data_IF_171810628611
#
_entry.id   IF_171810628611
#
_cell.length_a   1.000
_cell.length_b   1.000
_cell.length_c   1.000
_cell.angle_alpha   90.00
_cell.angle_beta   90.00
_cell.angle_gamma   90.00
#
_symmetry.space_group_name_H-M   'P 1'
#
loop_
_entity.id
_entity.type
_entity.pdbx_description
1 polymer ?
#
# COMPACT_ATOMS: atom_id res chain seq x y z
N UNK A 1 2.13 -23.35 -3.20
CA UNK A 1 2.53 -23.52 -1.87
C UNK A 1 3.77 -24.49 -2.28
N UNK A 2 5.06 -23.91 -1.48
CA UNK A 2 6.16 -25.30 -1.92
C UNK A 2 6.02 -26.10 -1.03
N UNK A 3 5.98 -27.20 -0.56
CA UNK A 3 6.09 -28.02 0.17
C UNK A 3 7.55 -28.39 0.70
N UNK A 4 7.67 -27.70 2.21
CA UNK A 4 8.89 -27.36 2.79
C UNK A 4 8.93 -28.87 3.51
N UNK A 5 10.10 -29.38 3.62
CA UNK A 5 10.22 -30.67 4.34
C UNK A 5 10.04 -30.37 5.78
N UNK A 6 9.54 -31.53 6.02
CA UNK A 6 9.11 -31.59 7.61
C UNK A 6 10.15 -31.04 8.95
N UNK A 7 11.43 -31.20 8.85
CA UNK A 7 12.10 -30.70 9.43
C UNK A 7 12.38 -29.03 9.62
N UNK A 8 11.84 -27.91 8.58
CA UNK A 8 12.11 -27.26 8.59
C UNK A 8 10.83 -26.54 9.01
N UNK A 9 9.52 -27.25 8.58
CA UNK A 9 8.46 -27.40 9.34
C UNK A 9 8.25 -27.24 11.35
N UNK A 10 8.97 -28.18 11.72
CA UNK A 10 9.04 -28.64 13.04
C UNK A 10 10.40 -27.32 13.49
N UNK A 11 10.96 -27.28 12.84
CA UNK A 11 11.88 -26.25 13.39
C UNK A 11 11.53 -24.36 13.40
N UNK A 12 10.76 -24.16 12.11
CA UNK A 12 9.82 -23.07 12.14
C UNK A 12 8.40 -23.36 13.69
N UNK A 13 7.73 -24.07 13.63
CA UNK A 13 7.19 -24.48 14.82
C UNK A 13 7.65 -24.21 16.21
N UNK A 14 8.71 -24.96 16.16
CA UNK A 14 9.37 -24.04 17.15
C UNK A 14 9.89 -23.00 17.74
N UNK A 15 10.36 -22.44 17.02
CA UNK A 15 10.97 -20.81 16.82
C UNK A 15 9.24 -20.00 16.93
N UNK A 16 8.58 -20.17 16.52
CA UNK A 16 7.14 -19.51 16.36
C UNK A 16 6.73 -19.97 17.82
N UNK A 17 6.81 -21.04 18.32
CA UNK A 17 6.29 -21.50 19.86
C UNK A 17 7.41 -20.45 20.73
N UNK A 18 8.61 -20.52 20.85
CA UNK A 18 9.60 -19.43 21.21
C UNK A 18 9.01 -18.06 21.72
N UNK A 19 8.64 -17.55 20.31
CA UNK A 19 7.90 -16.09 19.76
C UNK A 19 7.10 -15.93 20.94
N UNK A 20 6.26 -17.18 21.07
CA UNK A 20 4.65 -16.58 21.41
C UNK A 20 3.88 -16.36 20.74
N UNK A 21 3.95 -16.30 19.46
CA UNK A 21 3.67 -16.36 18.14
C UNK A 21 2.58 -17.24 17.96
N UNK A 22 1.35 -17.19 18.41
CA UNK A 22 0.16 -17.62 17.63
C UNK A 22 -0.38 -17.86 16.34
N UNK A 23 -0.03 -18.21 15.36
CA UNK A 23 -1.03 -18.30 14.17
C UNK A 23 -2.86 -18.07 14.63
N UNK A 24 -3.11 -17.26 13.92
CA UNK A 24 -4.54 -16.62 14.13
C UNK A 24 -5.39 -17.94 13.86
N UNK A 25 -6.61 -18.09 14.70
CA UNK A 25 -7.75 -19.54 14.61
C UNK A 25 -8.56 -18.35 13.15
N UNK A 26 -9.25 -19.30 12.37
CA UNK A 26 -10.33 -19.25 11.74
C UNK A 26 -11.09 -17.71 11.69
N UNK A 27 -11.95 -17.84 13.26
CA UNK A 27 -12.76 -17.09 13.44
C UNK A 27 -11.67 -15.45 14.31
N UNK A 28 -10.67 -15.37 14.91
CA UNK A 28 -10.04 -14.27 14.40
C UNK A 28 -9.85 -13.47 13.53
N UNK A 29 -9.18 -14.39 12.23
CA UNK A 29 -8.75 -13.96 11.03
C UNK A 29 -9.54 -12.71 10.40
N UNK A 30 -11.15 -14.18 10.49
CA UNK A 30 -12.52 -13.40 10.43
C UNK A 30 -12.64 -12.01 10.85
N UNK A 31 -12.55 -12.11 12.20
CA UNK A 31 -13.26 -10.91 13.19
C UNK A 31 -11.71 -9.31 12.89
N UNK A 32 -10.61 -10.04 12.77
CA UNK A 32 -9.83 -8.88 11.85
C UNK A 32 -10.21 -8.18 10.48
N UNK A 33 -10.24 -9.09 9.68
CA UNK A 33 -11.10 -8.93 8.53
C UNK A 33 -12.08 -8.56 8.46
N UNK A 34 -13.18 -8.58 8.95
CA UNK A 34 -14.46 -8.08 8.97
C UNK A 34 -14.24 -6.69 9.44
N UNK A 35 -13.39 -6.02 10.57
CA UNK A 35 -13.01 -4.93 11.48
C UNK A 35 -12.47 -3.81 10.46
N UNK A 36 -11.52 -4.99 9.63
CA UNK A 36 -11.17 -3.89 8.77
C UNK A 36 -11.08 -3.40 7.72
N UNK A 37 -12.75 -4.12 6.82
CA UNK A 37 -13.81 -4.07 6.31
C UNK A 37 -14.46 -3.06 6.38
N UNK A 38 -15.24 -2.56 8.06
CA UNK A 38 -15.90 -1.73 8.35
C UNK A 38 -15.33 -0.40 7.94
N UNK A 39 -14.09 -0.16 8.27
CA UNK A 39 -13.62 0.72 8.48
C UNK A 39 -13.03 1.59 7.23
N UNK A 40 -13.65 0.79 5.97
CA UNK A 40 -12.88 1.31 4.97
C UNK A 40 -14.33 1.86 3.83
N UNK A 41 -13.83 2.95 3.15
CA UNK A 41 -14.67 3.33 2.29
C UNK A 41 -15.12 2.91 0.82
N UNK A 42 -16.66 2.11 0.42
CA UNK A 42 -16.28 0.94 -0.65
C UNK A 42 -16.60 1.67 -1.40
N UNK A 43 -16.62 3.09 -1.97
CA UNK A 43 -16.45 3.72 -3.50
C UNK A 43 -15.17 3.99 -3.72
N UNK A 44 -14.24 4.86 -2.29
CA UNK A 44 -12.86 4.99 -2.40
C UNK A 44 -11.83 3.72 -2.65
N UNK A 45 -12.37 2.39 -2.35
CA UNK A 45 -11.75 1.26 -2.69
C UNK A 45 -12.12 0.84 -4.21
N UNK A 46 -13.18 1.13 -4.83
CA UNK A 46 -13.24 0.61 -5.87
C UNK A 46 -12.72 1.95 -6.54
N UNK A 47 -12.01 3.15 -6.90
CA UNK A 47 -11.15 3.70 -7.46
C UNK A 47 -9.68 2.83 -7.24
N UNK A 48 -9.70 2.65 -6.19
CA UNK A 48 -8.22 2.08 -5.98
C UNK A 48 -7.94 1.04 -6.20
N UNK A 49 -8.64 -0.14 -6.57
CA UNK A 49 -8.91 -1.19 -7.27
C UNK A 49 -8.83 -1.03 -9.22
N UNK A 50 -9.40 0.28 -9.21
CA UNK A 50 -9.37 0.51 -10.49
C UNK A 50 -7.93 0.78 -11.13
N UNK A 51 -7.39 1.50 -10.23
CA UNK A 51 -5.67 1.88 -10.31
C UNK A 51 -4.70 1.32 -10.45
N UNK A 52 -4.91 0.09 -9.35
CA UNK A 52 -4.39 -1.07 -9.19
C UNK A 52 -4.18 -1.79 -10.13
N UNK A 53 -5.52 -2.09 -10.83
CA UNK A 53 -5.49 -3.34 -11.63
C UNK A 53 -5.39 -3.15 -13.18
N UNK A 54 -6.35 -1.79 -13.42
CA UNK A 54 -6.35 -1.19 -14.55
C UNK A 54 -4.78 -0.19 -15.21
N UNK A 55 -4.15 -0.08 -14.37
CA UNK A 55 -2.92 1.28 -14.29
C UNK A 55 -3.53 2.25 -14.93
N UNK A 56 -4.98 2.72 -14.26
CA UNK A 56 -5.25 4.03 -14.73
C UNK A 56 -4.65 5.36 -13.71
N UNK A 57 -4.48 6.32 -14.13
CA UNK A 57 -4.16 7.45 -13.48
C UNK A 57 -5.40 8.24 -12.88
N UNK A 58 -5.17 8.70 -11.76
CA UNK A 58 -6.61 9.19 -11.52
C UNK A 58 -6.53 10.51 -10.71
N UNK A 59 -6.94 11.94 -11.36
CA UNK A 59 -6.90 12.98 -10.48
C UNK A 59 -7.81 12.89 -9.58
N UNK A 60 -7.09 13.30 -8.04
CA UNK A 60 -8.21 12.67 -6.89
C UNK A 60 -7.69 14.00 -5.75
N UNK A 61 -8.63 14.66 -5.42
CA UNK A 61 -8.56 15.31 -4.01
C UNK A 61 -9.04 14.29 -2.71
N UNK A 62 -8.04 13.98 -1.42
CA UNK A 62 -8.42 13.55 -0.58
C UNK A 62 -8.39 14.35 0.51
N UNK A 63 -9.61 14.62 1.41
CA UNK A 63 -9.18 15.46 2.85
C UNK A 63 -9.18 14.11 4.13
N UNK A 64 -7.93 14.44 4.77
CA UNK A 64 -7.10 13.32 5.77
C UNK A 64 -7.13 14.58 6.90
N UNK A 65 -7.78 14.29 8.11
CA UNK A 65 -6.95 14.98 9.50
C UNK A 65 -6.97 16.46 9.10
N UNK A 66 -7.91 17.32 8.55
CA UNK A 66 -7.78 18.55 7.92
C UNK A 66 -7.11 18.98 6.86
N UNK A 67 -6.09 18.10 6.41
CA UNK A 67 -5.32 18.33 5.16
C UNK A 67 -6.26 18.02 3.88
N UNK A 68 -5.86 19.23 2.86
CA UNK A 68 -6.28 18.57 1.69
C UNK A 68 -5.13 17.88 0.50
N UNK A 69 -5.13 16.72 0.23
CA UNK A 69 -4.21 16.06 -0.64
C UNK A 69 -4.90 15.83 -1.85
N UNK A 70 -4.11 16.85 -2.78
CA UNK A 70 -4.32 16.75 -4.27
C UNK A 70 -3.05 16.22 -5.06
N UNK A 71 -3.42 15.13 -5.92
CA UNK A 71 -2.22 14.96 -6.98
C UNK A 71 -3.17 13.64 -7.62
N UNK A 72 -2.43 13.25 -8.12
CA UNK A 72 -2.67 11.53 -9.52
C UNK A 72 -2.40 10.47 -8.77
N UNK A 73 -3.72 9.64 -8.68
CA UNK A 73 -3.55 7.96 -8.02
C UNK A 73 -2.65 7.47 -9.19
N UNK A 74 -1.86 6.67 -8.55
CA UNK A 74 -0.73 5.46 -9.08
C UNK A 74 -1.44 4.58 -8.79
N UNK A 75 -0.99 3.35 -9.34
CA UNK A 75 -0.70 2.26 -8.68
C UNK A 75 0.19 1.56 -7.83
N UNK A 76 0.25 0.90 -6.75
CA UNK A 76 1.13 0.89 -6.39
C UNK A 76 2.94 0.21 -6.81
N UNK A 77 2.55 -0.55 -7.82
CA UNK A 77 3.78 -0.67 -8.90
C UNK A 77 4.43 0.62 -9.22
N UNK A 78 3.44 1.33 -9.70
CA UNK A 78 4.58 2.85 -10.52
C UNK A 78 4.46 3.53 -9.11
N UNK A 79 4.68 3.56 -8.08
CA UNK A 79 4.94 3.93 -6.62
C UNK A 79 6.32 3.64 -5.96
N UNK A 80 6.21 2.49 -6.92
CA UNK A 80 8.09 1.52 -6.02
C UNK A 80 8.37 1.71 -6.94
N UNK A 81 8.43 1.43 -7.92
CA UNK A 81 9.76 1.62 -9.45
C UNK A 81 10.33 3.33 -9.27
N UNK A 82 9.45 4.19 -8.90
CA UNK A 82 9.53 5.56 -9.08
C UNK A 82 11.28 5.83 -7.63
N UNK A 83 10.92 4.96 -7.03
CA UNK A 83 11.46 4.88 -5.31
C UNK A 83 12.84 4.10 -5.91
N UNK A 84 12.78 3.20 -6.09
CA UNK A 84 13.85 2.02 -6.84
C UNK A 84 14.49 2.71 -7.52
N UNK A 85 14.19 3.37 -9.47
CA UNK A 85 14.71 4.08 -9.66
C UNK A 85 16.04 5.54 -9.22
N UNK A 86 14.83 6.11 -8.22
CA UNK A 86 15.52 7.26 -7.52
C UNK A 86 16.91 6.65 -6.18
N UNK A 87 16.09 5.54 -5.78
CA UNK A 87 17.72 5.51 -4.85
C UNK A 87 18.61 4.63 -5.33
N UNK A 88 18.06 3.84 -6.75
CA UNK A 88 19.73 3.10 -7.68
C UNK A 88 20.57 4.37 -8.53
N UNK A 89 19.88 5.45 -8.81
CA UNK A 89 20.37 6.70 -9.05
C UNK A 89 21.55 7.63 -7.68
N UNK A 90 20.65 7.63 -6.63
CA UNK A 90 21.70 8.35 -5.77
C UNK A 90 22.47 7.44 -5.28
N UNK A 91 22.51 6.15 -4.69
CA UNK A 91 23.13 4.98 -4.01
C UNK A 91 23.87 4.05 -5.05
N UNK A 92 24.10 3.83 -6.29
CA UNK A 92 24.53 2.70 -6.52
C UNK A 92 25.72 2.60 -6.34
N UNK A 93 26.53 4.01 -6.82
CA UNK A 93 28.14 4.00 -6.79
C UNK A 93 28.86 4.45 -5.16
N UNK A 94 27.78 4.95 -4.38
CA UNK A 94 28.91 5.37 -2.87
C UNK A 94 28.11 4.06 -1.90
N UNK A 95 26.91 4.00 -2.20
CA UNK A 95 26.68 2.82 -1.05
C UNK A 95 25.63 1.66 -1.52
N UNK A 96 26.64 0.31 -2.33
CA UNK A 96 25.76 -0.67 -3.23
C UNK A 96 24.60 -0.82 -2.54
N UNK A 97 25.08 -1.78 -1.04
CA UNK A 97 24.10 -2.16 -0.59
C UNK A 97 23.07 -1.77 -0.16
N UNK A 98 22.93 -0.39 0.25
CA UNK A 98 21.88 -0.19 0.63
C UNK A 98 21.17 0.02 -0.80
N UNK A 99 21.44 0.35 -1.84
CA UNK A 99 20.78 0.87 -3.36
C UNK A 99 20.32 -0.73 -3.58
N UNK A 100 20.85 -2.04 -2.82
CA UNK A 100 20.26 -3.09 -3.20
C UNK A 100 19.06 -3.49 -2.05
N UNK A 101 18.97 -2.88 -0.78
CA UNK A 101 17.91 -2.94 0.37
C UNK A 101 17.08 -2.28 0.02
N UNK A 102 17.42 -1.12 -0.54
CA UNK A 102 15.73 -0.27 -0.49
C UNK A 102 15.19 -0.81 -2.13
N UNK A 103 15.93 -1.35 -3.07
CA UNK A 103 15.24 -1.96 -4.31
C UNK A 103 14.14 -3.13 -4.05
N UNK A 104 15.26 -4.53 -2.77
CA UNK A 104 13.98 -5.38 -2.38
C UNK A 104 13.09 -4.51 -1.59
N UNK A 105 12.84 -3.86 -0.79
CA UNK A 105 12.09 -3.22 0.48
C UNK A 105 11.11 -2.64 -0.86
N UNK A 106 11.32 -1.88 -1.78
CA UNK A 106 10.30 -1.18 -2.63
C UNK A 106 9.44 -2.09 -3.44
N UNK A 107 10.04 -3.39 -3.99
CA UNK A 107 9.64 -4.33 -4.96
C UNK A 107 9.10 -5.11 -4.13
N UNK A 108 8.60 -5.55 -2.97
CA UNK A 108 8.33 -6.34 -1.87
C UNK A 108 6.79 -5.62 -1.28
N UNK A 109 6.47 -4.27 -1.93
CA UNK A 109 5.60 -3.67 -1.89
C UNK A 109 4.62 -3.95 -2.86
N UNK A 110 5.12 -4.59 -3.90
CA UNK A 110 4.06 -4.95 -5.27
C UNK A 110 3.47 -6.53 -5.07
N UNK A 111 2.08 -6.53 -4.92
CA UNK A 111 1.42 -7.87 -4.97
C UNK A 111 2.17 -8.52 -6.09
N UNK A 112 2.67 -9.90 -6.34
CA UNK A 112 2.60 -10.59 -7.05
C UNK A 112 1.39 -10.66 -8.09
N UNK A 113 2.07 -10.89 -9.46
CA UNK A 113 0.66 -10.92 -10.32
C UNK A 113 -0.60 -12.26 -10.36
N UNK A 114 -0.19 -13.11 -9.19
CA UNK A 114 -0.74 -13.97 -9.22
C UNK A 114 -1.96 -14.37 -7.65
N UNK A 115 -1.47 -13.26 -6.96
CA UNK A 115 -2.05 -12.62 -6.00
C UNK A 115 -3.82 -13.01 -6.23
N UNK A 116 -4.45 -13.87 -5.12
CA UNK A 116 -5.94 -13.82 -5.28
C UNK A 116 -6.96 -12.28 -4.83
N UNK A 117 -7.56 -12.11 -6.05
CA UNK A 117 -8.34 -10.68 -5.92
C UNK A 117 -9.74 -10.76 -4.83
N UNK A 118 -9.83 -12.02 -4.14
CA UNK A 118 -10.20 -12.55 -2.98
C UNK A 118 -9.90 -12.98 -2.18
N UNK A 119 -9.97 -12.76 -0.61
CA UNK A 119 -9.38 -12.77 0.10
C UNK A 119 -9.75 -14.18 0.93
N UNK A 120 -8.99 -14.69 1.80
CA UNK A 120 -9.67 -15.76 2.60
C UNK A 120 -11.34 -15.81 3.09
N UNK A 121 -11.56 -15.08 3.56
CA UNK A 121 -12.87 -15.11 3.76
C UNK A 121 -14.01 -15.00 2.82
N UNK A 122 -13.99 -15.06 1.37
CA UNK A 122 -14.56 -14.94 0.19
C UNK A 122 -15.26 -13.31 -0.18
N UNK A 123 -14.29 -12.36 0.37
CA UNK A 123 -14.74 -11.07 0.26
C UNK A 123 -13.17 -10.11 -0.30
N UNK A 124 -13.76 -9.16 -1.05
CA UNK A 124 -12.70 -8.44 -2.28
C UNK A 124 -11.28 -8.33 -1.41
N UNK A 125 -10.27 -8.15 -1.84
CA UNK A 125 -9.12 -7.77 -1.17
C UNK A 125 -9.09 -6.24 -1.37
N UNK A 126 -8.63 -5.47 0.00
CA UNK A 126 -8.46 -4.56 0.40
C UNK A 126 -7.54 -3.85 0.60
N UNK A 127 -7.53 -2.32 -0.02
CA UNK A 127 -6.53 -1.84 -0.84
C UNK A 127 -6.16 -0.72 0.82
N UNK A 128 -4.54 -1.21 1.46
CA UNK A 128 -4.67 -0.43 2.75
C UNK A 128 -4.10 1.19 2.73
N UNK A 129 -3.45 1.28 1.77
CA UNK A 129 -2.74 2.69 0.96
C UNK A 129 -3.16 3.31 -0.97
N UNK A 130 -3.20 4.74 -0.51
CA UNK A 130 -3.11 5.39 -1.36
C UNK A 130 -1.91 5.50 -2.17
N UNK A 131 -1.60 5.84 -3.13
CA UNK A 131 -0.17 6.58 -3.76
C UNK A 131 -0.47 7.45 -4.78
N UNK A 132 -0.13 8.26 -4.36
CA UNK A 132 -0.37 9.91 -5.32
C UNK A 132 0.97 10.15 -5.95
N UNK A 133 0.75 10.79 -7.01
CA UNK A 133 1.89 11.42 -7.72
C UNK A 133 1.59 12.76 -7.91
N UNK A 134 2.46 13.53 -8.16
CA UNK A 134 2.44 15.59 -8.12
C UNK A 134 1.52 15.68 -7.32
N UNK A 135 2.24 15.82 -5.88
CA UNK A 135 1.23 15.96 -5.08
C UNK A 135 1.31 17.19 -4.26
N UNK A 136 0.19 17.95 -4.29
CA UNK A 136 0.02 19.06 -3.71
C UNK A 136 -0.70 18.72 -1.86
N UNK A 137 -0.13 19.27 -0.58
CA UNK A 137 -0.74 19.06 0.59
C UNK A 137 -1.10 20.75 0.49
N UNK A 138 -2.27 20.93 0.79
CA UNK A 138 -2.52 22.28 1.68
C UNK A 138 -3.22 22.21 3.18
N UNK A 139 -2.73 23.51 3.97
CA UNK A 139 -2.85 23.11 5.60
C UNK A 139 -2.86 24.48 5.76
N UNK A 140 -4.56 24.99 6.26
CA UNK A 140 -4.35 26.22 6.76
C UNK A 140 -3.46 27.50 6.20
N UNK A 141 -3.68 27.72 4.96
CA UNK A 141 -2.57 28.31 4.37
C UNK A 141 -1.80 28.31 3.67
N UNK A 142 -1.33 26.65 4.14
CA UNK A 142 0.17 26.83 3.80
C UNK A 142 0.11 25.26 2.62
N UNK A 143 0.72 24.95 1.29
CA UNK A 143 0.84 24.81 0.53
C UNK A 143 2.16 23.97 0.23
N UNK A 144 2.62 22.45 0.06
CA UNK A 144 3.55 22.02 -0.06
C UNK A 144 3.38 21.16 -1.52
N UNK A 145 4.25 20.94 -1.96
CA UNK A 145 4.74 20.28 -3.11
C UNK A 145 5.40 18.81 -2.80
N UNK A 146 4.93 18.11 -3.09
CA UNK A 146 6.10 16.44 -3.50
C UNK A 146 5.63 15.66 -4.52
N UNK A 147 6.80 15.14 -4.75
CA UNK A 147 6.93 14.53 -6.30
C UNK A 147 5.82 13.10 -6.30
N UNK A 148 5.96 12.30 -5.12
CA UNK A 148 5.04 11.51 -4.56
C UNK A 148 4.69 11.78 -2.84
N UNK A 149 3.51 10.37 -2.65
CA UNK A 149 2.84 10.82 -1.27
C UNK A 149 1.94 9.51 -1.45
N UNK A 150 2.43 8.52 -0.07
CA UNK A 150 1.58 7.34 0.27
C UNK A 150 1.22 7.92 1.56
N UNK A 151 -0.37 7.22 1.65
CA UNK A 151 -1.27 7.21 2.88
C UNK A 151 -2.19 6.60 3.11
N UNK A 152 -3.12 6.07 3.95
CA UNK A 152 -3.31 4.98 4.27
C UNK A 152 -5.40 5.72 3.87
N UNK A 153 -5.65 4.86 3.53
CA UNK A 153 -7.32 4.47 2.83
C UNK A 153 -8.33 4.41 4.43
N UNK A 154 -8.15 3.73 5.36
CA UNK A 154 -9.22 4.32 5.97
C UNK A 154 -8.52 5.42 7.32
N UNK A 155 -7.92 5.97 6.55
CA UNK A 155 -7.71 7.73 7.31
C UNK A 155 -8.27 9.00 6.17
N UNK A 156 -8.85 8.33 5.09
CA UNK A 156 -9.39 9.31 4.29
C UNK A 156 -11.05 9.74 4.73
N UNK A 157 -11.43 11.17 5.18
CA UNK A 157 -12.47 11.86 5.87
C UNK A 157 -13.48 11.84 4.66
N UNK A 158 -13.02 12.36 3.43
CA UNK A 158 -13.32 12.27 1.77
C UNK A 158 -12.87 12.33 0.84
N UNK A 159 -13.00 12.08 -0.01
CA UNK A 159 -13.04 12.48 -1.63
C UNK A 159 -13.45 12.71 -2.92
N UNK A 160 -12.72 13.55 -3.90
CA UNK A 160 -13.48 14.33 -4.90
C UNK A 160 -12.40 13.53 -5.92
N UNK A 161 -13.24 13.09 -6.77
CA UNK A 161 -12.17 12.39 -8.40
C UNK A 161 -12.27 13.26 -9.28
N UNK A 162 -11.53 13.89 -10.47
CA UNK A 162 -11.15 14.54 -10.88
C UNK A 162 -10.85 15.94 -10.56
N UNK A 163 -10.47 16.41 -9.10
CA UNK A 163 -10.28 17.59 -8.81
C UNK A 163 -8.86 17.65 -8.83
N UNK A 164 -8.03 19.04 -9.13
CA UNK A 164 -6.89 19.41 -9.29
C UNK A 164 -6.63 20.62 -7.72
N UNK A 165 -5.80 20.99 -7.59
CA UNK A 165 -5.23 21.80 -6.65
C UNK A 165 -4.48 22.62 -8.15
N UNK A 166 -5.99 23.64 -8.21
CA UNK A 166 -5.85 25.28 -9.08
C UNK A 166 -4.14 25.76 -8.92
N UNK A 167 -4.05 26.51 -10.10
CA UNK A 167 -2.56 27.12 -10.03
C UNK A 167 -2.47 28.06 -8.82
#
# INVERSE_FOLDING_TARGET
MADLPDNEKENLQQTLAQSGFRPLNKSERRNIWLHDYQQQDIALQSWARVVEQQGLEIDIMLQMQGLLIFGTMVSTRAYAQFYVDLHENMYRQEAPDTADFLHEYYAALVPPDDQPEIGPEGLPVMFRYAHLRDVTIMSSGHKIKLPYWRGKLNQVDAFVVGASAGE
#
